data_IF_538860938063
#
_entry.id   IF_538860938063
#
_cell.length_a   1.000
_cell.length_b   1.000
_cell.length_c   1.000
_cell.angle_alpha   90.00
_cell.angle_beta   90.00
_cell.angle_gamma   90.00
#
_symmetry.space_group_name_H-M   'P 1'
#
loop_
_entity.id
_entity.type
_entity.pdbx_description
1 polymer ?
#
# COMPACT_ATOMS: atom_id res chain seq x y z
N UNK A 1 8.37 -26.76 -36.12
CA UNK A 1 7.33 -26.19 -35.03
C UNK A 1 8.57 -25.56 -34.06
N UNK A 2 8.45 -24.37 -33.53
CA UNK A 2 9.45 -23.76 -32.45
C UNK A 2 8.70 -24.47 -31.29
N UNK A 3 10.10 -24.71 -30.78
CA UNK A 3 9.66 -25.44 -29.38
C UNK A 3 9.68 -24.63 -28.08
N UNK A 4 8.61 -24.69 -27.21
CA UNK A 4 8.68 -24.00 -26.12
C UNK A 4 9.70 -23.86 -25.15
N UNK A 5 9.73 -23.32 -24.38
CA UNK A 5 10.85 -22.90 -22.95
C UNK A 5 10.32 -24.12 -21.81
N UNK A 6 11.26 -24.60 -21.53
CA UNK A 6 10.54 -26.23 -20.74
C UNK A 6 10.10 -25.77 -18.95
N UNK A 7 9.84 -24.44 -18.81
CA UNK A 7 8.89 -23.95 -17.80
C UNK A 7 7.78 -23.59 -18.58
N UNK A 8 7.14 -23.91 -19.38
CA UNK A 8 5.96 -23.35 -19.89
C UNK A 8 5.35 -22.02 -20.25
N UNK A 9 6.25 -21.40 -20.05
CA UNK A 9 6.22 -19.84 -19.94
C UNK A 9 5.47 -19.26 -21.30
N UNK A 10 5.38 -20.28 -22.63
CA UNK A 10 5.09 -19.65 -23.67
C UNK A 10 6.32 -18.83 -24.87
N UNK A 11 7.74 -19.14 -24.28
CA UNK A 11 8.26 -18.41 -25.08
C UNK A 11 9.18 -19.83 -26.26
N UNK A 12 8.77 -18.68 -27.43
CA UNK A 12 9.17 -19.28 -29.03
C UNK A 12 10.50 -19.25 -28.61
N UNK A 13 11.37 -20.44 -28.98
CA UNK A 13 12.67 -21.24 -29.31
C UNK A 13 12.66 -21.77 -30.62
N UNK A 14 13.33 -20.46 -31.49
CA UNK A 14 13.56 -20.18 -32.97
C UNK A 14 14.36 -21.78 -33.61
N UNK A 15 13.05 -22.44 -34.46
CA UNK A 15 13.17 -23.86 -35.33
C UNK A 15 14.03 -23.41 -36.18
N UNK A 16 14.93 -22.48 -36.75
CA UNK A 16 16.23 -22.29 -37.57
C UNK A 16 15.58 -23.00 -38.53
N UNK A 17 14.42 -23.36 -38.97
CA UNK A 17 14.04 -23.56 -40.14
C UNK A 17 13.94 -22.58 -41.66
N UNK A 18 13.74 -21.85 -41.11
CA UNK A 18 13.91 -20.52 -42.13
C UNK A 18 15.05 -19.83 -42.42
N UNK A 19 15.14 -18.78 -43.85
CA UNK A 19 16.27 -18.47 -43.76
C UNK A 19 16.44 -17.29 -42.69
N UNK A 20 18.27 -17.22 -42.52
CA UNK A 20 18.79 -16.07 -41.82
C UNK A 20 17.97 -14.75 -40.91
N UNK A 21 17.31 -14.58 -40.50
CA UNK A 21 17.21 -12.82 -40.06
C UNK A 21 16.94 -12.89 -38.34
N UNK A 22 18.83 -11.85 -38.74
CA UNK A 22 19.01 -11.61 -36.90
C UNK A 22 17.69 -11.12 -36.40
N UNK A 23 17.05 -9.80 -36.92
CA UNK A 23 16.17 -8.68 -36.40
C UNK A 23 14.99 -9.33 -36.07
N UNK A 24 14.48 -10.52 -37.36
CA UNK A 24 12.90 -10.99 -36.37
C UNK A 24 13.29 -12.31 -35.48
N UNK A 25 14.41 -13.14 -35.15
CA UNK A 25 15.34 -13.68 -34.29
C UNK A 25 15.12 -12.68 -32.88
N UNK A 26 15.77 -11.59 -33.20
CA UNK A 26 15.96 -10.84 -31.49
C UNK A 26 14.59 -10.23 -31.21
N UNK A 27 13.93 -9.75 -31.64
CA UNK A 27 12.16 -9.26 -32.62
C UNK A 27 11.51 -10.41 -31.40
N UNK A 28 11.69 -11.57 -31.85
CA UNK A 28 10.30 -12.51 -31.37
C UNK A 28 11.01 -12.88 -29.87
N UNK A 29 11.95 -12.91 -29.68
CA UNK A 29 12.44 -13.03 -28.29
C UNK A 29 12.09 -11.92 -27.19
N UNK A 30 12.59 -10.47 -27.75
CA UNK A 30 12.40 -9.48 -27.00
C UNK A 30 10.79 -9.07 -26.90
N UNK A 31 9.71 -9.58 -27.80
CA UNK A 31 8.54 -9.45 -27.56
C UNK A 31 7.69 -10.40 -26.29
N UNK A 32 8.88 -11.70 -27.05
CA UNK A 32 7.96 -13.08 -26.19
C UNK A 32 8.77 -12.34 -24.07
N UNK A 33 10.07 -12.00 -24.43
CA UNK A 33 10.37 -12.33 -22.76
C UNK A 33 10.29 -10.53 -22.02
N UNK A 34 9.85 -9.53 -22.82
CA UNK A 34 10.00 -8.17 -22.52
C UNK A 34 8.56 -8.11 -21.33
N UNK A 35 7.57 -8.63 -21.58
CA UNK A 35 6.10 -8.94 -20.89
C UNK A 35 5.96 -9.48 -19.34
N UNK A 36 7.21 -10.09 -19.81
CA UNK A 36 7.69 -11.27 -18.99
C UNK A 36 8.34 -10.88 -17.41
N UNK A 37 9.47 -9.99 -17.91
CA UNK A 37 9.74 -8.97 -16.75
C UNK A 37 9.66 -7.94 -16.09
N UNK A 38 10.28 -7.28 -15.79
CA UNK A 38 9.69 -6.40 -14.48
C UNK A 38 10.14 -5.09 -15.72
N UNK A 39 8.61 -4.54 -16.36
CA UNK A 39 9.02 -3.13 -17.39
C UNK A 39 9.35 -2.17 -16.55
N UNK A 40 9.70 -1.24 -16.92
CA UNK A 40 10.04 0.28 -16.32
C UNK A 40 9.56 1.32 -17.30
N UNK A 41 8.86 2.23 -16.06
CA UNK A 41 7.74 3.52 -16.62
C UNK A 41 8.41 4.56 -15.41
N UNK A 42 8.49 6.04 -16.50
CA UNK A 42 8.46 7.16 -15.60
C UNK A 42 7.03 7.12 -14.52
N UNK A 43 6.08 7.19 -14.73
CA UNK A 43 4.99 6.91 -13.93
C UNK A 43 3.69 6.12 -14.37
N UNK A 44 3.02 6.06 -13.56
CA UNK A 44 1.58 4.95 -13.54
C UNK A 44 0.66 5.90 -15.15
N UNK A 45 0.13 7.34 -15.30
CA UNK A 45 -0.04 7.42 -16.40
C UNK A 45 0.91 7.45 -17.87
N UNK A 46 2.74 7.17 -17.75
CA UNK A 46 3.21 6.81 -18.97
C UNK A 46 3.02 5.21 -19.23
N UNK A 47 3.09 4.75 -17.92
CA UNK A 47 2.71 3.12 -18.47
C UNK A 47 1.45 2.92 -19.41
N UNK A 48 -0.17 3.23 -18.92
CA UNK A 48 -1.30 3.22 -19.30
C UNK A 48 -1.72 4.13 -20.90
N UNK A 49 -0.12 4.90 -21.34
CA UNK A 49 0.02 5.35 -22.68
C UNK A 49 0.71 4.26 -23.48
N UNK A 50 1.80 3.51 -22.70
CA UNK A 50 2.61 2.65 -23.52
C UNK A 50 1.99 1.64 -23.74
N UNK A 51 1.10 0.79 -22.81
CA UNK A 51 0.32 -0.31 -22.96
C UNK A 51 -0.80 -0.28 -23.44
N UNK A 52 -0.54 0.07 -24.56
CA UNK A 52 -2.00 -0.40 -25.94
C UNK A 52 -1.59 -1.24 -26.73
N UNK A 53 -3.37 -1.13 -27.34
CA UNK A 53 -2.93 -2.15 -28.79
C UNK A 53 -2.40 -3.65 -28.63
N UNK A 54 -1.70 -4.16 -29.11
CA UNK A 54 -0.85 -5.64 -29.35
C UNK A 54 -0.27 -5.32 -27.98
N UNK A 55 -0.01 -4.15 -27.23
CA UNK A 55 0.71 -4.08 -26.23
C UNK A 55 -0.31 -4.12 -24.88
N UNK A 56 -1.30 -4.33 -24.76
CA UNK A 56 -2.24 -4.27 -23.89
C UNK A 56 -1.72 -4.55 -22.55
N UNK A 57 -2.22 -4.51 -21.31
CA UNK A 57 -1.81 -5.02 -20.31
C UNK A 57 -2.18 -6.49 -19.80
N UNK A 58 -1.74 -7.64 -19.71
CA UNK A 58 -2.34 -8.73 -19.66
C UNK A 58 -1.85 -8.95 -17.46
N UNK A 59 -2.92 -9.98 -17.05
CA UNK A 59 -2.60 -10.24 -15.46
C UNK A 59 -1.15 -10.75 -15.70
N UNK A 60 -0.60 -10.55 -14.61
CA UNK A 60 0.70 -11.02 -14.33
C UNK A 60 1.94 -10.02 -14.71
N UNK A 61 1.66 -9.13 -15.53
CA UNK A 61 2.81 -8.21 -16.01
C UNK A 61 3.53 -7.65 -14.62
N UNK A 62 4.50 -7.28 -14.40
CA UNK A 62 5.09 -6.21 -13.30
C UNK A 62 5.89 -4.99 -13.51
N UNK A 63 5.58 -4.11 -13.23
CA UNK A 63 6.20 -2.84 -13.67
C UNK A 63 6.76 -2.08 -12.62
N UNK A 64 7.92 -1.66 -12.60
CA UNK A 64 9.04 -0.49 -11.88
C UNK A 64 8.56 1.11 -12.03
N UNK A 65 7.65 1.76 -11.06
CA UNK A 65 7.46 2.99 -11.71
C UNK A 65 8.54 3.96 -11.21
N UNK A 66 9.26 4.87 -11.92
CA UNK A 66 10.10 5.85 -11.12
C UNK A 66 9.88 7.07 -10.32
N UNK A 67 8.84 7.88 -10.49
CA UNK A 67 8.29 8.78 -9.91
C UNK A 67 8.01 8.16 -8.66
N UNK A 68 7.18 6.98 -8.56
CA UNK A 68 6.34 6.65 -7.18
C UNK A 68 7.25 5.73 -6.43
N UNK A 69 8.76 5.82 -6.98
CA UNK A 69 9.73 4.31 -6.44
C UNK A 69 9.19 2.97 -6.27
N UNK A 70 8.60 2.32 -7.13
CA UNK A 70 7.40 1.11 -6.73
C UNK A 70 7.26 0.23 -7.62
N UNK A 71 6.86 -0.69 -7.08
CA UNK A 71 6.45 -2.41 -7.91
C UNK A 71 5.11 -2.29 -8.39
N UNK A 72 4.59 -2.46 -9.32
CA UNK A 72 3.25 -2.82 -9.65
C UNK A 72 2.67 -4.00 -10.49
N UNK A 73 1.75 -4.77 -10.13
CA UNK A 73 1.05 -6.28 -10.50
C UNK A 73 -0.02 -5.68 -11.26
N UNK A 74 -0.65 -6.49 -12.20
CA UNK A 74 -1.53 -6.37 -12.87
C UNK A 74 -2.05 -7.86 -12.79
N UNK A 75 -3.32 -7.36 -11.69
CA UNK A 75 -4.11 -8.32 -11.46
C UNK A 75 -5.06 -8.81 -12.42
N UNK A 76 -5.67 -10.23 -12.12
CA UNK A 76 -6.58 -11.03 -12.73
C UNK A 76 -7.65 -10.27 -13.10
N UNK A 77 -8.62 -9.24 -12.00
CA UNK A 77 -9.40 -7.97 -12.49
C UNK A 77 -8.71 -6.82 -12.78
N UNK A 78 -7.63 -7.33 -13.62
CA UNK A 78 -7.51 -5.77 -14.60
C UNK A 78 -7.06 -4.72 -13.80
N UNK A 79 -6.73 -4.58 -12.58
CA UNK A 79 -6.58 -3.71 -11.78
C UNK A 79 -4.95 -3.40 -11.34
N UNK A 80 -4.38 -2.39 -11.33
CA UNK A 80 -2.98 -2.26 -10.99
C UNK A 80 -2.79 -2.27 -9.34
N UNK A 81 -1.72 -3.25 -8.89
CA UNK A 81 -1.63 -2.84 -7.51
C UNK A 81 0.01 -2.77 -6.89
N UNK A 82 -0.24 -1.80 -6.04
CA UNK A 82 1.62 -2.04 -5.36
C UNK A 82 2.17 -3.03 -5.03
N UNK A 83 2.98 -4.07 -5.59
CA UNK A 83 3.43 -5.04 -5.07
C UNK A 83 4.44 -4.89 -3.48
N UNK A 84 5.45 -3.16 -3.92
CA UNK A 84 6.36 -3.17 -2.71
C UNK A 84 5.40 -1.99 -1.89
N UNK A 85 6.08 -2.00 -1.22
CA UNK A 85 5.89 -1.11 -0.09
C UNK A 85 5.40 0.50 -0.31
N UNK A 86 5.47 1.34 -0.44
CA UNK A 86 5.03 2.69 -0.91
C UNK A 86 5.87 3.45 0.00
N UNK A 87 5.95 4.55 -0.26
CA UNK A 87 6.89 5.32 0.98
C UNK A 87 5.89 5.78 1.99
N UNK A 88 6.38 6.14 3.28
CA UNK A 88 5.86 6.32 4.55
C UNK A 88 5.08 8.10 4.47
N UNK A 89 3.67 8.18 4.44
CA UNK A 89 3.61 9.34 4.39
C UNK A 89 2.96 10.31 5.90
N UNK A 90 4.07 11.18 6.24
CA UNK A 90 3.51 12.01 7.66
C UNK A 90 2.32 11.98 7.88
N UNK A 91 1.78 11.69 9.62
CA UNK A 91 0.35 12.03 9.16
C UNK A 91 0.02 13.36 9.68
N UNK A 92 -1.20 13.81 9.63
CA UNK A 92 -1.44 15.36 10.07
C UNK A 92 -2.51 14.91 11.16
N UNK A 93 -2.32 15.66 12.26
CA UNK A 93 -3.15 15.17 13.23
C UNK A 93 -4.12 16.27 13.48
N UNK A 94 -5.42 16.12 13.88
CA UNK A 94 -6.41 17.18 14.56
C UNK A 94 -5.68 17.85 15.61
N UNK A 95 -6.49 19.20 15.35
CA UNK A 95 -6.09 19.93 16.34
C UNK A 95 -6.48 19.46 18.00
N UNK A 96 -5.77 19.38 18.44
CA UNK A 96 -5.09 19.16 20.22
C UNK A 96 -4.35 17.68 20.47
N UNK A 97 -3.91 17.16 19.05
CA UNK A 97 -2.99 16.04 18.99
C UNK A 97 -1.44 16.52 18.75
N UNK A 98 -0.52 15.64 19.09
CA UNK A 98 0.59 15.96 18.01
C UNK A 98 1.38 14.31 18.38
N UNK A 99 2.32 14.90 17.18
CA UNK A 99 3.66 13.59 17.19
C UNK A 99 4.61 13.08 18.34
N UNK A 100 4.42 12.35 18.95
CA UNK A 100 5.41 12.36 20.23
C UNK A 100 6.87 11.43 20.00
N UNK A 101 7.06 10.10 19.31
CA UNK A 101 7.47 9.78 19.09
C UNK A 101 7.26 8.38 18.11
N UNK A 102 8.35 7.60 17.18
CA UNK A 102 8.28 6.78 15.93
C UNK A 102 7.83 7.47 14.36
N UNK A 103 7.66 8.85 14.58
CA UNK A 103 7.20 9.46 13.65
C UNK A 103 6.08 8.75 12.81
N UNK A 104 5.00 9.22 13.56
CA UNK A 104 3.67 8.94 13.15
C UNK A 104 3.38 9.34 11.76
N UNK A 105 3.43 8.31 10.60
CA UNK A 105 2.53 8.08 9.46
C UNK A 105 2.35 6.84 8.65
N UNK A 106 1.32 7.36 7.50
CA UNK A 106 0.92 5.80 6.99
C UNK A 106 0.90 5.79 5.60
N UNK A 107 0.98 4.76 5.19
CA UNK A 107 1.23 4.25 3.87
C UNK A 107 0.40 3.18 3.20
N UNK A 108 0.33 2.98 1.89
CA UNK A 108 -0.22 1.80 0.78
C UNK A 108 0.09 0.95 0.53
N UNK A 109 -0.31 -0.73 1.02
CA UNK A 109 0.95 -1.62 0.13
C UNK A 109 -0.36 -2.46 0.19
N UNK A 110 0.11 -3.16 -1.11
CA UNK A 110 -0.82 -4.12 -1.64
C UNK A 110 -2.68 -4.00 -1.44
N UNK A 111 -2.79 -2.86 -1.68
CA UNK A 111 -4.71 -2.35 -1.08
C UNK A 111 -5.18 -1.97 0.16
N UNK A 112 -3.86 -1.87 0.92
CA UNK A 112 -4.38 -2.09 2.57
C UNK A 112 -3.55 -0.67 2.73
N UNK A 113 -4.08 -0.32 3.77
CA UNK A 113 -3.50 0.79 4.38
C UNK A 113 -3.20 0.79 5.54
N UNK A 114 -1.59 1.31 5.93
CA UNK A 114 -1.00 0.54 7.44
C UNK A 114 -0.91 1.80 7.86
N UNK A 115 -0.95 2.15 9.29
CA UNK A 115 -0.03 2.67 9.61
C UNK A 115 1.10 2.60 10.90
N UNK A 116 1.94 3.66 11.60
CA UNK A 116 2.83 3.75 12.48
C UNK A 116 2.83 4.78 13.42
N UNK A 117 3.55 4.36 14.26
CA UNK A 117 4.17 5.39 15.78
C UNK A 117 3.12 5.86 16.34
N UNK A 118 3.60 6.87 17.60
CA UNK A 118 3.33 7.13 18.94
C UNK A 118 2.03 9.23 18.57
N UNK A 119 1.56 9.61 19.24
CA UNK A 119 0.86 10.45 19.72
C UNK A 119 0.19 10.80 20.75
N UNK A 120 0.02 11.92 21.31
CA UNK A 120 -0.13 12.50 22.47
C UNK A 120 -1.03 13.68 22.23
N UNK A 121 -1.76 14.06 23.73
CA UNK A 121 -2.34 15.26 23.19
C UNK A 121 -1.55 16.89 23.23
N UNK A 122 -1.59 17.59 22.53
CA UNK A 122 -0.95 18.87 22.18
C UNK A 122 -0.50 19.46 24.03
N UNK A 123 -1.35 19.41 24.63
CA UNK A 123 -1.21 19.87 25.90
C UNK A 123 -0.50 18.86 26.84
N UNK A 124 0.29 18.02 26.53
CA UNK A 124 0.25 17.16 27.35
C UNK A 124 0.04 16.34 28.52
N UNK A 125 -2.00 16.51 28.58
CA UNK A 125 -2.74 15.64 29.58
C UNK A 125 -2.83 14.56 29.12
N UNK A 126 -3.63 13.61 29.48
CA UNK A 126 -3.75 12.45 29.28
C UNK A 126 -5.21 12.36 28.62
N UNK A 127 -5.17 11.30 28.45
CA UNK A 127 -6.44 11.29 27.25
C UNK A 127 -7.76 10.80 28.55
N UNK A 128 -8.93 11.79 27.74
CA UNK A 128 -10.01 11.53 28.18
C UNK A 128 -10.86 9.87 27.86
N UNK A 129 -11.28 9.15 29.23
CA UNK A 129 -11.47 7.67 29.27
C UNK A 129 -12.86 7.74 28.54
N UNK A 130 -13.54 6.53 28.00
CA UNK A 130 -14.56 6.44 27.78
C UNK A 130 -15.46 7.33 26.26
N UNK A 131 -14.33 8.36 25.71
CA UNK A 131 -15.08 9.46 24.86
C UNK A 131 -14.12 9.31 23.22
N UNK A 132 -14.87 8.66 22.34
CA UNK A 132 -14.45 8.95 21.47
C UNK A 132 -13.54 10.22 20.66
N UNK A 133 -12.50 10.58 20.67
CA UNK A 133 -11.72 11.58 20.08
C UNK A 133 -11.03 11.54 18.50
N UNK A 134 -11.38 12.59 17.62
CA UNK A 134 -11.23 12.76 16.62
C UNK A 134 -9.44 13.04 16.53
N UNK A 135 -8.76 11.77 15.91
CA UNK A 135 -7.14 12.62 16.26
C UNK A 135 -6.31 12.72 14.72
N UNK A 136 -7.16 12.12 14.10
CA UNK A 136 -6.41 12.42 12.36
C UNK A 136 -7.78 12.18 11.34
N UNK A 137 -7.89 13.23 10.25
CA UNK A 137 -8.41 12.88 9.09
C UNK A 137 -7.72 12.63 7.69
N UNK A 138 -8.27 11.68 7.46
CA UNK A 138 -7.05 10.62 6.54
C UNK A 138 -8.11 11.48 5.18
N UNK A 139 -6.94 11.52 4.16
CA UNK A 139 -7.15 11.53 2.59
C UNK A 139 -8.24 10.21 2.40
N UNK A 140 -9.20 11.25 1.37
CA UNK A 140 -10.10 10.43 0.33
C UNK A 140 -9.52 8.72 0.12
N UNK A 141 -8.57 8.87 -0.73
CA UNK A 141 -7.74 7.78 -1.70
C UNK A 141 -7.82 6.86 -0.35
N UNK A 142 -7.36 6.55 1.16
CA UNK A 142 -7.20 5.86 2.26
C UNK A 142 -7.92 5.51 2.99
N UNK A 143 -9.66 5.62 2.74
CA UNK A 143 -10.80 5.41 2.88
C UNK A 143 -11.09 4.16 3.20
N UNK A 144 -11.59 3.10 4.32
CA UNK A 144 -12.03 1.87 4.08
C UNK A 144 -13.61 1.84 3.90
N UNK A 145 -13.70 0.86 3.09
CA UNK A 145 -14.85 0.74 2.37
C UNK A 145 -16.22 0.77 3.69
N UNK A 146 -15.57 0.15 4.73
CA UNK A 146 -16.33 0.19 6.00
C UNK A 146 -15.94 0.59 7.25
N UNK A 147 -16.38 0.56 8.29
CA UNK A 147 -15.80 0.83 9.64
C UNK A 147 -15.26 -0.41 10.14
N UNK A 148 -13.77 0.19 10.57
CA UNK A 148 -12.94 -0.94 11.14
C UNK A 148 -12.76 -0.29 12.81
N UNK A 149 -12.00 -1.18 13.40
CA UNK A 149 -11.77 -0.89 14.92
C UNK A 149 -10.24 -1.94 14.98
N UNK A 150 -9.52 -1.34 15.89
CA UNK A 150 -7.74 -2.35 16.09
C UNK A 150 -7.80 -2.23 17.92
N UNK A 151 -7.65 -3.04 18.59
CA UNK A 151 -6.71 -2.98 19.63
C UNK A 151 -5.33 -2.28 19.72
N UNK A 152 -4.98 -1.25 19.80
CA UNK A 152 -3.99 -0.66 19.96
C UNK A 152 -3.15 -0.31 21.50
N UNK A 153 -2.02 -0.25 21.62
CA UNK A 153 -1.12 0.19 22.56
C UNK A 153 -0.85 1.03 22.96
N UNK A 154 -1.04 1.55 24.41
CA UNK A 154 -1.06 2.78 25.27
C UNK A 154 0.25 2.54 26.13
N UNK A 155 0.23 3.41 27.20
CA UNK A 155 1.13 3.56 28.02
C UNK A 155 1.18 2.14 29.39
N UNK A 156 2.37 1.05 29.00
CA UNK A 156 2.27 0.03 29.90
C UNK A 156 2.07 0.63 31.60
N UNK A 157 2.15 1.65 32.06
CA UNK A 157 2.03 2.20 33.60
C UNK A 157 0.84 2.81 33.71
N UNK A 158 0.13 2.93 32.39
CA UNK A 158 -1.64 3.56 32.65
C UNK A 158 -2.73 2.60 32.22
N UNK A 159 -3.03 2.60 30.98
CA UNK A 159 -3.88 1.82 30.66
C UNK A 159 -3.10 0.95 29.53
N UNK A 160 -2.60 -0.05 29.29
CA UNK A 160 -2.01 -0.83 28.30
C UNK A 160 -2.76 -1.11 26.53
N UNK A 161 -3.89 -0.67 27.01
CA UNK A 161 -4.43 -0.64 25.48
C UNK A 161 -5.79 0.23 25.24
N UNK A 162 -5.83 0.77 23.74
CA UNK A 162 -6.75 1.39 23.37
C UNK A 162 -7.71 0.98 22.27
N UNK A 163 -8.80 1.40 21.60
CA UNK A 163 -9.31 1.50 20.63
C UNK A 163 -9.23 2.21 19.58
N UNK A 164 -8.41 2.34 18.62
CA UNK A 164 -8.51 3.14 17.52
C UNK A 164 -9.24 2.01 16.24
N UNK A 165 -10.25 3.49 15.72
CA UNK A 165 -11.71 3.17 15.25
C UNK A 165 -11.41 4.11 13.56
N UNK A 166 -11.47 3.54 12.59
CA UNK A 166 -11.61 4.32 11.38
C UNK A 166 -12.43 4.05 10.39
N UNK A 167 -13.57 5.32 10.29
CA UNK A 167 -14.85 5.46 9.86
C UNK A 167 -14.82 5.48 8.52
N UNK A 168 -15.59 5.20 7.32
CA UNK A 168 -15.31 4.88 6.22
C UNK A 168 -15.64 6.68 5.44
N UNK A 169 -15.42 7.85 6.36
CA UNK A 169 -15.08 9.12 5.84
C UNK A 169 -13.89 9.25 6.64
N UNK A 170 -13.37 8.72 6.68
CA UNK A 170 -11.72 8.71 6.97
C UNK A 170 -11.33 9.36 8.18
N UNK A 171 -12.22 9.36 9.33
CA UNK A 171 -11.99 9.65 10.66
C UNK A 171 -11.00 8.73 11.45
N UNK A 172 -9.95 9.06 11.78
CA UNK A 172 -9.27 8.04 12.62
C UNK A 172 -9.68 8.19 14.59
N UNK A 173 -10.75 7.59 15.23
CA UNK A 173 -10.90 7.86 16.41
C UNK A 173 -9.74 7.05 17.58
N UNK A 174 -10.01 7.92 18.63
CA UNK A 174 -9.07 7.07 19.91
C UNK A 174 -10.26 6.58 20.90
N UNK A 175 -10.58 5.39 21.70
CA UNK A 175 -10.90 5.52 22.70
C UNK A 175 -10.03 4.76 23.75
N UNK A 176 -9.87 5.43 24.64
CA UNK A 176 -9.39 5.23 25.99
C UNK A 176 -10.72 4.15 27.07
N UNK A 177 -10.55 2.68 27.27
CA UNK A 177 -11.43 2.10 28.12
C UNK A 177 -11.26 2.82 29.29
N UNK A 178 -12.66 2.68 30.20
CA UNK A 178 -12.91 2.99 31.43
C UNK A 178 -12.10 2.31 32.81
N UNK A 179 -11.50 0.63 32.41
CA UNK A 179 -11.02 -0.26 33.18
C UNK A 179 -10.15 -0.16 34.13
N UNK A 180 -9.32 1.35 34.11
CA UNK A 180 -8.21 1.31 35.27
C UNK A 180 -8.86 3.05 35.80
N UNK A 181 -7.73 3.16 36.97
CA UNK A 181 -7.92 4.36 37.29
C UNK A 181 -6.65 5.41 36.46
N UNK A 182 -5.73 5.01 35.74
CA UNK A 182 -4.53 5.88 35.64
C UNK A 182 -5.19 6.03 33.90
N UNK A 183 -5.33 7.20 33.24
CA UNK A 183 -5.42 7.97 31.93
C UNK A 183 -4.06 7.53 31.05
N UNK A 184 -3.75 6.86 30.15
CA UNK A 184 -2.39 6.97 29.35
C UNK A 184 -2.25 8.31 28.70
N UNK A 185 -1.12 8.78 28.64
CA UNK A 185 -1.03 10.26 28.31
C UNK A 185 -0.22 9.78 26.77
N UNK A 186 -0.14 8.68 25.42
CA UNK A 186 0.06 8.08 24.78
C UNK A 186 -0.60 6.79 24.25
N UNK A 187 -0.46 7.01 22.71
CA UNK A 187 -1.67 5.95 22.14
C UNK A 187 -0.16 5.55 20.90
N UNK A 188 -0.54 4.41 20.89
CA UNK A 188 0.24 3.85 19.12
C UNK A 188 -0.80 4.01 18.44
N UNK A 189 -0.64 3.77 16.99
CA UNK A 189 -1.10 3.83 15.65
C UNK A 189 -0.27 2.27 15.45
N UNK A 190 0.14 1.86 15.67
CA UNK A 190 0.96 0.35 15.54
C UNK A 190 -0.16 -0.45 15.30
N UNK A 191 -0.18 -1.50 14.28
CA UNK A 191 -1.04 -2.36 14.27
C UNK A 191 -2.55 -2.20 13.70
N UNK A 192 -2.47 -0.65 12.90
CA UNK A 192 -3.99 -0.29 12.47
C UNK A 192 -3.20 -0.85 10.68
N UNK A 193 -4.18 -1.62 10.74
CA UNK A 193 -4.20 -1.88 9.43
C UNK A 193 -5.35 -2.80 8.54
N UNK A 194 -5.74 -1.93 7.40
CA UNK A 194 -7.28 -2.66 6.81
C UNK A 194 -7.05 -2.40 5.33
N UNK A 195 -7.88 -2.94 4.77
CA UNK A 195 -8.38 -3.36 3.60
C UNK A 195 -8.76 -2.10 2.93
N UNK A 196 -8.91 -1.30 1.52
CA UNK A 196 -8.89 -0.36 0.70
C UNK A 196 -10.76 -0.69 -0.07
N UNK A 197 -10.53 -2.53 -0.44
CA UNK A 197 -11.55 -2.94 -0.87
C UNK A 197 -12.34 -3.75 0.12
#
# INVERSE_FOLDING_TARGET
MSTTDPYGQSISIAALTDAPNAQALAAGIADAVAPRTVMRFTSASARTAALTGAAAPVAGMVTYLATEDRYEGRMADGTWQALSPGPWIPIEFASGFVARFGSPAYRVVNGAAEMRGNFEKSDGTPFTKGVALTIINLPAAVHPPAYRYFTCATELAADVYCRIEVTPDGDVQLVIPTSTGTAASWASLDNVRYSLT
#
